data_IF_200188983640
#
_entry.id   IF_200188983640
#
_cell.length_a   1.000
_cell.length_b   1.000
_cell.length_c   1.000
_cell.angle_alpha   90.00
_cell.angle_beta   90.00
_cell.angle_gamma   90.00
#
_symmetry.space_group_name_H-M   'P 1'
#
loop_
_entity.id
_entity.type
_entity.pdbx_description
1 polymer ?
#
# COMPACT_ATOMS: atom_id res chain seq x y z
N UNK A 1 -32.00 -5.68 10.24
CA UNK A 1 -30.45 -7.14 9.93
C UNK A 1 -30.20 -6.35 8.57
N UNK A 2 -30.35 -6.53 6.98
CA UNK A 2 -29.75 -6.46 6.47
C UNK A 2 -29.89 -4.48 6.15
N UNK A 3 -30.99 -4.12 6.67
CA UNK A 3 -30.95 -2.80 6.61
C UNK A 3 -29.89 -2.08 7.62
N UNK A 4 -29.81 -2.46 8.74
CA UNK A 4 -28.24 -1.87 9.32
C UNK A 4 -27.22 -2.08 9.25
N UNK A 5 -26.75 -3.56 8.10
CA UNK A 5 -25.37 -3.54 7.72
C UNK A 5 -25.69 -2.98 6.40
N UNK A 6 -26.04 -2.91 5.61
CA UNK A 6 -26.50 -1.83 4.31
C UNK A 6 -26.40 -0.26 4.96
N UNK A 7 -26.60 0.06 6.12
CA UNK A 7 -26.53 1.31 6.51
C UNK A 7 -24.84 1.38 7.02
N UNK A 8 -24.76 0.43 7.61
CA UNK A 8 -22.80 0.70 8.28
C UNK A 8 -22.04 0.97 6.90
N UNK A 9 -21.67 -0.08 5.77
CA UNK A 9 -21.17 -0.57 4.73
C UNK A 9 -21.35 0.52 3.53
N UNK A 10 -22.97 1.28 3.92
CA UNK A 10 -23.50 1.89 2.37
C UNK A 10 -23.04 3.67 3.41
N UNK A 11 -23.62 3.42 4.10
CA UNK A 11 -23.64 5.45 4.54
C UNK A 11 -24.88 5.47 3.92
N UNK A 12 -25.16 7.19 4.34
CA UNK A 12 -26.49 7.45 3.96
C UNK A 12 -25.96 8.35 2.37
N UNK A 13 -26.33 7.61 1.08
CA UNK A 13 -25.87 7.70 0.12
C UNK A 13 -25.19 9.58 -0.78
N UNK A 14 -24.35 9.50 -1.53
CA UNK A 14 -23.75 10.59 -2.23
C UNK A 14 -24.02 10.02 -4.03
N UNK A 15 -24.31 11.58 -4.55
CA UNK A 15 -25.21 11.47 -5.54
C UNK A 15 -23.90 10.19 -6.99
N UNK A 16 -24.70 9.74 -7.79
CA UNK A 16 -24.38 8.35 -8.92
C UNK A 16 -23.96 8.90 -10.24
N UNK A 17 -23.12 10.68 -9.98
CA UNK A 17 -23.23 11.28 -11.45
C UNK A 17 -21.58 11.29 -11.73
N UNK A 18 -20.99 10.43 -11.34
CA UNK A 18 -19.57 10.24 -12.04
C UNK A 18 -19.82 9.16 -12.85
N UNK A 19 -19.37 9.31 -14.12
CA UNK A 19 -19.82 8.60 -15.67
C UNK A 19 -18.99 7.16 -15.09
N UNK A 20 -19.53 6.15 -15.50
CA UNK A 20 -19.03 4.70 -14.95
C UNK A 20 -18.06 4.58 -15.80
N UNK A 21 -16.75 4.95 -15.57
CA UNK A 21 -15.47 4.56 -16.87
C UNK A 21 -15.08 3.13 -16.04
N UNK A 22 -14.40 1.93 -16.97
CA UNK A 22 -13.88 0.89 -16.53
C UNK A 22 -12.77 1.24 -16.18
N UNK A 23 -11.73 0.63 -14.90
CA UNK A 23 -11.31 1.06 -14.29
C UNK A 23 -9.98 1.07 -14.88
N UNK A 24 -9.37 -0.19 -15.79
CA UNK A 24 -8.65 -0.48 -16.43
C UNK A 24 -8.44 0.76 -17.32
N UNK A 25 -9.12 1.20 -18.15
CA UNK A 25 -9.43 2.46 -19.21
C UNK A 25 -8.99 3.21 -18.48
N UNK A 26 -9.14 4.00 -17.21
CA UNK A 26 -9.02 4.78 -17.05
C UNK A 26 -7.57 5.21 -16.64
N UNK A 27 -7.09 3.82 -16.38
CA UNK A 27 -5.27 3.34 -16.06
C UNK A 27 -4.67 3.75 -16.99
N UNK A 28 -5.28 3.58 -18.56
CA UNK A 28 -4.57 3.23 -19.41
C UNK A 28 -4.38 4.88 -20.09
N UNK A 29 -5.92 5.92 -19.78
CA UNK A 29 -5.72 6.73 -19.76
C UNK A 29 -4.74 7.94 -19.12
N UNK A 30 -4.16 8.01 -18.00
CA UNK A 30 -3.25 7.99 -16.84
C UNK A 30 -2.30 7.89 -17.57
N UNK A 31 -1.49 6.74 -18.23
CA UNK A 31 -0.12 6.14 -18.93
C UNK A 31 -0.32 7.19 -20.09
N UNK A 32 -1.56 7.07 -20.95
CA UNK A 32 -1.28 7.98 -22.16
C UNK A 32 -1.33 9.30 -21.33
N UNK A 33 -2.22 9.92 -20.88
CA UNK A 33 -1.77 11.20 -20.39
C UNK A 33 -0.08 11.75 -19.56
N UNK A 34 0.07 11.04 -18.85
CA UNK A 34 1.89 11.25 -18.41
C UNK A 34 2.74 11.06 -19.67
N UNK A 35 2.55 10.35 -21.25
CA UNK A 35 3.28 9.98 -22.31
C UNK A 35 3.37 11.19 -22.74
N UNK A 36 2.06 12.14 -22.84
CA UNK A 36 1.71 13.48 -24.10
C UNK A 36 1.88 14.58 -23.09
N UNK A 37 2.37 15.05 -21.71
CA UNK A 37 2.48 15.64 -20.94
C UNK A 37 1.15 16.44 -21.15
N UNK A 38 -0.08 15.83 -20.73
CA UNK A 38 -1.40 16.58 -21.15
C UNK A 38 -1.67 17.32 -19.93
N UNK A 39 -1.17 17.71 -18.62
CA UNK A 39 -1.80 18.22 -17.33
C UNK A 39 -0.22 18.95 -16.70
N UNK A 40 0.55 18.15 -17.13
CA UNK A 40 2.15 18.57 -16.50
C UNK A 40 2.97 18.86 -17.27
N UNK A 41 4.06 19.45 -17.73
CA UNK A 41 5.26 19.90 -18.16
C UNK A 41 6.37 18.93 -17.50
N UNK A 42 6.25 17.49 -17.74
CA UNK A 42 6.85 16.70 -17.01
C UNK A 42 8.00 16.28 -17.53
N UNK A 43 9.24 16.46 -17.39
CA UNK A 43 10.66 16.36 -18.11
C UNK A 43 11.40 15.25 -17.38
N UNK A 44 12.26 14.76 -18.14
CA UNK A 44 13.72 14.04 -17.56
C UNK A 44 13.08 12.85 -16.68
N UNK A 45 13.88 13.01 -15.83
CA UNK A 45 13.68 11.64 -14.60
C UNK A 45 12.20 11.09 -14.35
N UNK A 46 11.50 12.50 -13.79
CA UNK A 46 10.45 12.53 -12.93
C UNK A 46 8.97 11.52 -14.29
N UNK A 47 9.56 11.98 -15.72
CA UNK A 47 8.55 11.33 -16.52
C UNK A 47 8.79 10.26 -16.50
N UNK A 48 10.19 9.28 -16.21
CA UNK A 48 10.22 7.69 -16.26
C UNK A 48 9.98 7.50 -14.93
N UNK A 49 9.98 7.83 -13.95
CA UNK A 49 9.52 7.71 -12.66
C UNK A 49 7.92 7.57 -12.97
N UNK A 50 7.08 8.26 -13.24
CA UNK A 50 5.87 8.08 -13.21
C UNK A 50 5.25 7.46 -13.94
N UNK A 51 5.65 7.24 -15.29
CA UNK A 51 5.45 6.09 -16.28
C UNK A 51 5.73 4.73 -15.86
N UNK A 52 6.48 4.66 -15.03
CA UNK A 52 7.35 3.36 -14.62
C UNK A 52 6.36 2.75 -13.41
N UNK A 53 6.43 4.17 -12.67
CA UNK A 53 5.07 3.79 -11.43
C UNK A 53 3.46 3.04 -12.15
N UNK A 54 3.02 3.92 -12.83
CA UNK A 54 2.03 3.97 -13.99
C UNK A 54 1.73 2.59 -14.36
N UNK A 55 2.47 2.36 -15.02
CA UNK A 55 2.60 0.92 -15.66
C UNK A 55 2.92 -0.55 -14.45
N UNK A 56 3.40 -0.19 -13.59
CA UNK A 56 3.52 -0.80 -12.16
C UNK A 56 2.26 -1.41 -11.67
N UNK A 57 1.10 -0.46 -11.77
CA UNK A 57 -0.34 -0.89 -11.96
C UNK A 57 -0.54 -1.85 -12.16
N UNK A 58 -0.53 -2.27 -13.30
CA UNK A 58 -1.43 -3.30 -13.96
C UNK A 58 -0.23 -4.76 -13.32
N UNK A 59 0.44 -4.62 -12.81
CA UNK A 59 0.86 -5.88 -12.35
C UNK A 59 0.32 -6.34 -11.10
N UNK A 60 -0.61 -5.69 -9.90
CA UNK A 60 -1.21 -5.58 -8.80
C UNK A 60 -2.35 -5.97 -8.93
N UNK A 61 -2.78 -6.97 -7.86
CA UNK A 61 -4.08 -7.44 -7.71
C UNK A 61 -5.52 -6.59 -7.64
N UNK A 62 -4.69 -5.18 -6.74
CA UNK A 62 -5.95 -3.99 -6.28
C UNK A 62 -6.38 -3.69 -7.27
N UNK A 63 -5.79 -3.48 -8.55
CA UNK A 63 -6.11 -2.82 -9.81
C UNK A 63 -7.31 -3.32 -10.52
N UNK A 64 -6.77 -4.87 -10.97
CA UNK A 64 -7.99 -5.98 -11.02
C UNK A 64 -9.24 -5.87 -9.69
N UNK A 65 -8.91 -5.91 -8.72
CA UNK A 65 -10.28 -6.41 -8.00
C UNK A 65 -11.07 -4.96 -8.10
N UNK A 66 -10.16 -3.49 -7.89
CA UNK A 66 -11.31 -1.95 -8.43
C UNK A 66 -12.21 -2.22 -9.60
N UNK A 67 -11.21 -2.84 -10.76
CA UNK A 67 -12.00 -3.51 -12.11
C UNK A 67 -13.20 -4.53 -12.00
N UNK A 68 -13.50 -5.25 -11.44
CA UNK A 68 -14.12 -6.44 -11.01
C UNK A 68 -15.68 -5.93 -9.94
N UNK A 69 -15.07 -4.85 -9.09
CA UNK A 69 -16.49 -4.34 -8.77
C UNK A 69 -16.69 -2.74 -9.88
N UNK A 70 -16.34 -2.61 -11.05
CA UNK A 70 -16.14 -1.15 -11.59
C UNK A 70 -17.82 -1.18 -12.00
N UNK A 71 -18.84 -1.78 -12.02
CA UNK A 71 -20.08 -1.76 -12.58
C UNK A 71 -20.94 -1.65 -11.12
N UNK A 72 -20.58 -2.14 -9.84
CA UNK A 72 -21.39 -1.95 -8.77
C UNK A 72 -21.33 -0.34 -8.45
N UNK A 73 -20.36 0.28 -8.52
CA UNK A 73 -20.07 1.86 -7.78
C UNK A 73 -18.92 1.55 -7.04
N UNK A 74 -18.64 3.32 -6.72
CA UNK A 74 -17.65 3.50 -6.16
C UNK A 74 -17.09 2.90 -5.25
N UNK A 75 -18.82 3.16 -4.24
CA UNK A 75 -18.47 2.93 -2.82
C UNK A 75 -17.99 0.85 -2.83
N UNK A 76 -18.30 0.44 -3.58
CA UNK A 76 -18.18 -1.25 -3.58
C UNK A 76 -16.91 -1.20 -4.15
N UNK A 77 -16.23 -0.80 -4.47
CA UNK A 77 -15.18 -0.84 -5.04
C UNK A 77 -14.06 -0.47 -4.01
N UNK A 78 -14.03 0.57 -3.50
CA UNK A 78 -13.68 0.75 -2.22
C UNK A 78 -14.22 0.10 -1.35
N UNK A 79 -14.53 -0.52 -0.80
CA UNK A 79 -15.12 -1.71 0.43
C UNK A 79 -14.14 -2.72 -0.14
N UNK A 80 -14.55 -3.15 -1.12
CA UNK A 80 -13.69 -4.05 -2.04
C UNK A 80 -12.12 -4.03 -1.85
N UNK A 81 -11.12 -3.25 -1.60
CA UNK A 81 -10.18 -2.17 -1.57
C UNK A 81 -9.94 -2.60 0.20
N UNK A 82 -10.60 -1.54 0.80
CA UNK A 82 -10.24 -1.96 2.37
C UNK A 82 -10.65 -3.56 2.84
N UNK A 83 -11.48 -4.65 1.72
CA UNK A 83 -11.23 -5.60 2.47
C UNK A 83 -9.84 -6.78 1.88
N UNK A 84 -9.37 -5.87 0.88
CA UNK A 84 -8.33 -6.43 0.41
C UNK A 84 -7.19 -6.11 1.30
N UNK A 85 -7.23 -4.78 1.80
CA UNK A 85 -6.16 -4.42 2.37
C UNK A 85 -6.08 -5.01 3.86
N UNK A 86 -7.55 -5.25 4.38
CA UNK A 86 -7.34 -6.04 5.52
C UNK A 86 -6.87 -7.61 5.60
N UNK A 87 -7.10 -8.26 4.88
CA UNK A 87 -6.61 -9.37 4.27
C UNK A 87 -4.87 -9.82 4.23
N UNK A 88 -4.49 -8.93 3.21
CA UNK A 88 -3.17 -8.36 2.86
C UNK A 88 -2.29 -7.88 4.41
N UNK A 89 -2.37 -7.22 5.06
CA UNK A 89 -2.10 -7.18 6.23
C UNK A 89 -2.31 -8.56 7.48
N UNK A 90 -3.26 -9.47 7.54
CA UNK A 90 -3.24 -10.66 8.02
C UNK A 90 -2.74 -11.80 7.62
N UNK A 91 -2.30 -11.71 6.27
CA UNK A 91 -1.79 -12.53 5.52
C UNK A 91 -0.34 -13.23 5.92
N UNK A 92 0.29 -12.07 5.91
CA UNK A 92 1.77 -12.22 6.62
C UNK A 92 1.69 -12.70 8.16
N UNK A 93 0.73 -12.30 9.19
CA UNK A 93 0.97 -12.84 10.12
C UNK A 93 0.20 -14.10 10.13
N UNK A 94 -0.98 -14.71 9.62
CA UNK A 94 -1.35 -15.72 9.85
C UNK A 94 -0.61 -16.71 9.47
N UNK A 95 0.40 -16.30 8.23
CA UNK A 95 1.63 -17.48 7.60
C UNK A 95 2.42 -17.56 8.63
N UNK A 96 2.83 -16.87 9.14
CA UNK A 96 4.02 -17.50 10.65
C UNK A 96 3.71 -17.92 11.35
N UNK A 97 2.14 -17.53 11.94
CA UNK A 97 0.96 -18.70 12.99
C UNK A 97 1.49 -20.16 12.61
N UNK A 98 1.05 -20.48 11.52
CA UNK A 98 0.57 -21.42 10.46
C UNK A 98 2.04 -22.47 10.08
N UNK A 99 3.66 -21.80 10.44
CA UNK A 99 4.64 -21.94 10.17
C UNK A 99 5.02 -22.10 8.52
N UNK A 100 4.09 -21.48 7.78
CA UNK A 100 4.18 -21.36 6.45
C UNK A 100 5.26 -20.89 5.74
N UNK A 101 6.03 -19.59 6.56
CA UNK A 101 7.39 -19.05 5.95
C UNK A 101 8.31 -19.89 4.81
N UNK A 102 8.05 -20.79 4.93
CA UNK A 102 8.93 -21.91 3.89
C UNK A 102 8.16 -22.47 3.11
N UNK A 103 6.40 -22.33 2.62
CA UNK A 103 6.02 -22.47 1.85
C UNK A 103 6.28 -21.83 0.41
N UNK A 104 6.74 -22.31 -0.54
CA UNK A 104 6.85 -21.15 -1.66
C UNK A 104 6.20 -20.76 -2.06
N UNK A 105 4.60 -21.09 -2.16
CA UNK A 105 3.36 -20.17 -2.78
C UNK A 105 3.04 -19.11 -1.67
N UNK A 106 2.81 -19.34 -0.19
CA UNK A 106 2.04 -18.69 0.50
C UNK A 106 3.69 -17.71 0.66
N UNK A 107 4.45 -17.52 0.53
CA UNK A 107 6.13 -16.65 1.04
C UNK A 107 5.71 -15.73 -0.46
N UNK A 108 5.68 -16.55 -1.62
CA UNK A 108 5.78 -15.49 -2.85
C UNK A 108 4.13 -14.61 -3.04
N UNK A 109 3.20 -15.17 -2.44
CA UNK A 109 2.19 -14.37 -2.19
C UNK A 109 2.35 -13.15 -1.17
N UNK A 110 2.96 -13.24 -0.25
CA UNK A 110 3.32 -12.23 0.41
C UNK A 110 4.59 -11.03 -0.04
N UNK A 111 5.05 -11.68 -0.58
CA UNK A 111 5.86 -10.82 -1.14
C UNK A 111 5.44 -9.93 -2.37
N UNK A 112 4.60 -10.71 -3.23
CA UNK A 112 3.99 -10.17 -4.50
C UNK A 112 2.94 -9.17 -3.61
N UNK A 113 1.44 -9.21 -3.18
CA UNK A 113 1.45 -8.11 -2.43
C UNK A 113 1.98 -7.14 -1.73
N UNK A 114 2.91 -7.39 -1.06
CA UNK A 114 3.94 -6.56 -0.25
C UNK A 114 4.73 -5.19 -1.51
N UNK A 115 4.81 -5.87 -2.60
CA UNK A 115 5.44 -5.42 -3.63
C UNK A 115 3.83 -4.07 -4.16
N UNK A 116 3.13 -4.62 -4.14
CA UNK A 116 2.03 -3.77 -4.34
C UNK A 116 2.12 -2.46 -3.43
N UNK A 117 2.41 -2.69 -2.44
CA UNK A 117 2.35 -1.43 -1.41
C UNK A 117 3.44 -0.85 -1.36
N UNK A 118 4.86 -1.48 -1.74
CA UNK A 118 5.72 -0.57 -1.86
C UNK A 118 5.59 0.13 -2.90
N UNK A 119 5.48 -0.21 -4.17
CA UNK A 119 5.05 0.21 -4.82
C UNK A 119 4.04 1.49 -5.31
N UNK A 120 2.97 1.46 -4.64
CA UNK A 120 1.95 2.30 -4.16
C UNK A 120 2.21 3.60 -3.43
N UNK A 121 3.36 3.64 -2.61
CA UNK A 121 3.45 4.89 -1.89
C UNK A 121 3.99 5.92 -2.79
N UNK A 122 5.42 5.43 -3.94
CA UNK A 122 5.94 6.10 -4.15
C UNK A 122 4.60 6.67 -5.28
N UNK A 123 3.88 6.15 -6.46
CA UNK A 123 2.84 6.08 -6.94
C UNK A 123 2.00 7.42 -5.72
N UNK A 124 1.88 7.06 -4.73
CA UNK A 124 0.97 8.44 -4.26
C UNK A 124 1.69 9.87 -3.81
N UNK A 125 3.46 9.83 -4.09
CA UNK A 125 4.21 10.47 -3.95
C UNK A 125 4.70 11.64 -5.33
N UNK A 126 4.54 10.57 -6.20
CA UNK A 126 4.92 11.28 -7.66
C UNK A 126 3.95 11.01 -8.45
N UNK A 127 2.94 10.37 -8.70
CA UNK A 127 1.94 10.35 -9.45
C UNK A 127 0.49 10.58 -9.10
N UNK A 128 0.44 10.94 -8.44
CA UNK A 128 -0.78 11.29 -6.86
C UNK A 128 -1.93 11.60 -7.52
N UNK A 129 -1.82 13.00 -8.57
CA UNK A 129 -2.93 13.28 -9.64
C UNK A 129 -3.48 11.78 -10.26
N UNK A 130 -3.57 11.09 -10.44
CA UNK A 130 -3.76 9.40 -11.36
C UNK A 130 -4.32 9.33 -10.24
N UNK A 131 -4.83 9.51 -9.18
CA UNK A 131 -5.82 9.19 -8.25
C UNK A 131 -6.95 9.95 -8.08
N UNK A 132 -8.11 9.52 -7.91
CA UNK A 132 -9.04 10.09 -7.69
C UNK A 132 -9.02 10.65 -6.04
N UNK A 133 -9.71 12.28 -6.21
CA UNK A 133 -9.64 12.68 -4.41
C UNK A 133 -10.20 11.54 -3.67
N UNK A 134 -9.65 11.82 -2.09
CA UNK A 134 -9.89 10.69 -1.26
C UNK A 134 -11.71 10.85 -0.93
N UNK A 135 -12.22 10.13 -0.82
CA UNK A 135 -13.73 10.38 0.13
C UNK A 135 -14.21 10.64 1.40
N UNK A 136 -12.62 10.23 1.92
CA UNK A 136 -12.67 10.58 3.34
C UNK A 136 -11.14 10.96 3.67
N UNK A 137 -10.74 11.81 4.24
CA UNK A 137 -8.84 11.77 4.89
C UNK A 137 -9.29 10.88 5.64
N UNK A 138 -10.12 10.37 6.49
CA UNK A 138 -10.06 9.71 8.15
C UNK A 138 -10.05 8.38 7.43
N UNK A 139 -10.51 7.89 6.43
CA UNK A 139 -10.69 6.57 6.05
C UNK A 139 -9.01 6.35 5.11
N UNK A 140 -8.87 7.47 4.86
CA UNK A 140 -7.09 7.54 3.66
C UNK A 140 -6.52 6.83 4.75
N UNK A 141 -6.17 8.02 6.18
CA UNK A 141 -5.45 7.69 7.00
C UNK A 141 -5.35 5.89 7.70
N UNK A 142 -6.44 5.69 7.72
CA UNK A 142 -6.44 4.19 8.45
C UNK A 142 -6.21 3.40 7.54
N UNK A 143 -6.23 3.33 6.41
CA UNK A 143 -5.94 2.55 5.14
C UNK A 143 -4.33 2.65 5.12
N UNK A 144 -4.07 3.81 4.93
CA UNK A 144 -2.35 4.25 5.13
C UNK A 144 -1.63 3.40 6.22
N UNK A 145 -2.13 3.91 7.29
CA UNK A 145 -2.13 2.85 8.86
C UNK A 145 -2.02 1.44 8.87
N UNK A 146 -2.93 0.42 7.88
CA UNK A 146 -3.07 -0.49 7.65
C UNK A 146 -2.19 -1.18 6.61
N UNK A 147 -1.55 -0.86 5.62
CA UNK A 147 -0.14 -0.65 4.51
C UNK A 147 0.88 -0.76 5.38
N UNK A 148 0.94 0.27 6.51
CA UNK A 148 2.33 0.16 7.12
C UNK A 148 2.42 -1.40 8.10
N UNK A 149 1.25 -1.78 8.86
CA UNK A 149 1.40 -3.02 9.50
C UNK A 149 1.53 -4.12 8.28
N UNK A 150 1.03 -4.22 7.39
CA UNK A 150 1.01 -5.16 6.61
C UNK A 150 2.90 -5.24 5.74
N UNK A 151 3.24 -4.08 5.66
CA UNK A 151 4.77 -4.34 5.06
C UNK A 151 5.83 -4.53 6.51
N UNK A 152 5.19 -4.05 7.58
CA UNK A 152 6.27 -4.28 9.20
C UNK A 152 5.85 -5.69 9.14
N UNK A 153 4.60 -6.83 8.43
CA UNK A 153 4.36 -8.08 8.88
C UNK A 153 4.86 -8.93 7.83
N UNK A 154 5.06 -8.39 6.78
CA UNK A 154 5.61 -8.91 5.45
C UNK A 154 7.07 -9.16 5.80
N UNK A 155 7.75 -7.99 6.46
CA UNK A 155 9.32 -8.24 6.47
C UNK A 155 9.50 -8.87 7.43
N UNK A 156 8.24 -9.35 8.64
CA UNK A 156 8.85 -10.35 9.69
C UNK A 156 8.77 -11.88 9.21
N UNK A 157 8.05 -12.11 7.83
CA UNK A 157 7.83 -13.16 7.08
C UNK A 157 9.18 -13.23 6.75
N UNK A 158 9.81 -12.03 5.95
CA UNK A 158 11.03 -11.92 5.17
C UNK A 158 11.88 -13.08 5.99
N UNK A 159 12.54 -12.47 7.24
CA UNK A 159 13.59 -12.40 8.61
C UNK A 159 13.05 -13.80 9.00
N UNK A 160 12.18 -14.24 9.37
CA UNK A 160 11.88 -15.66 9.49
C UNK A 160 12.11 -16.98 8.80
N UNK A 161 12.09 -16.28 7.23
CA UNK A 161 12.18 -17.52 5.94
C UNK A 161 13.40 -17.27 5.98
N UNK A 162 14.47 -16.64 6.56
CA UNK A 162 15.53 -16.33 5.74
C UNK A 162 17.02 -16.72 6.53
N UNK A 163 16.74 -17.14 7.75
CA UNK A 163 17.87 -17.20 8.62
C UNK A 163 18.62 -16.22 9.00
N UNK A 164 19.04 -14.73 8.37
CA UNK A 164 19.75 -13.75 8.25
C UNK A 164 20.21 -13.11 10.12
N UNK A 165 19.71 -13.82 10.42
CA UNK A 165 20.31 -12.70 12.23
C UNK A 165 21.65 -13.52 12.85
N UNK A 166 22.08 -12.81 13.83
CA UNK A 166 22.90 -13.47 14.67
C UNK A 166 22.56 -15.06 15.42
N UNK A 167 21.35 -14.89 15.15
CA UNK A 167 20.99 -16.09 16.26
C UNK A 167 19.46 -16.09 15.61
N UNK A 168 19.04 -17.62 15.60
CA UNK A 168 17.62 -18.40 15.39
C UNK A 168 16.18 -17.43 15.79
N UNK A 169 15.36 -17.13 15.60
CA UNK A 169 14.15 -16.87 16.18
C UNK A 169 13.89 -17.76 16.69
N UNK A 170 13.12 -18.03 17.93
CA UNK A 170 12.48 -18.94 18.80
C UNK A 170 11.13 -19.24 18.74
N UNK A 171 10.76 -17.82 18.84
CA UNK A 171 9.16 -18.18 18.08
C UNK A 171 8.71 -16.97 17.05
N UNK A 172 7.64 -17.02 16.17
CA UNK A 172 7.34 -15.92 15.76
C UNK A 172 7.01 -14.70 15.69
N UNK A 173 6.75 -14.28 17.27
CA UNK A 173 6.59 -12.85 17.39
C UNK A 173 7.66 -12.59 17.11
N UNK A 174 9.29 -13.03 17.47
CA UNK A 174 10.39 -12.59 17.56
C UNK A 174 10.90 -11.61 15.97
N UNK A 175 10.59 -12.32 15.09
CA UNK A 175 10.41 -12.10 13.79
C UNK A 175 9.44 -10.93 13.61
N UNK A 176 8.48 -11.10 14.14
CA UNK A 176 7.25 -9.48 14.04
C UNK A 176 8.57 -8.52 15.06
N UNK A 177 8.38 -8.41 16.28
CA UNK A 177 9.39 -8.07 17.44
C UNK A 177 10.63 -7.34 16.32
N UNK A 178 11.53 -8.08 16.07
CA UNK A 178 12.77 -7.67 14.89
C UNK A 178 12.09 -6.61 13.93
N UNK A 179 11.08 -6.98 13.43
CA UNK A 179 10.84 -6.17 12.27
C UNK A 179 10.14 -4.52 12.55
N UNK A 180 9.52 -4.51 13.65
CA UNK A 180 8.95 -3.33 14.19
C UNK A 180 10.05 -2.37 15.00
N UNK A 181 11.58 -3.45 15.41
CA UNK A 181 12.30 -2.52 16.24
C UNK A 181 13.09 -1.95 14.96
N UNK A 182 13.06 -2.54 13.38
CA UNK A 182 13.72 -2.47 12.51
C UNK A 182 13.08 -1.09 11.95
N UNK A 183 11.58 -1.19 11.55
CA UNK A 183 11.00 -0.57 11.02
C UNK A 183 11.14 0.80 12.05
N UNK A 184 10.99 0.75 13.16
CA UNK A 184 10.64 2.07 14.00
C UNK A 184 12.27 1.93 14.28
N UNK A 185 13.48 1.74 13.72
CA UNK A 185 14.45 2.59 13.97
C UNK A 185 15.24 2.66 15.73
N UNK A 186 14.34 1.30 16.19
CA UNK A 186 14.78 1.75 17.71
C UNK A 186 15.94 0.36 18.19
N UNK A 187 16.27 -0.30 16.95
CA UNK A 187 17.61 -1.11 17.08
C UNK A 187 17.97 -1.58 18.46
N UNK A 188 17.14 -1.98 19.16
CA UNK A 188 17.61 -2.89 20.60
C UNK A 188 19.31 -3.60 20.31
N UNK A 189 19.26 -4.06 19.21
CA UNK A 189 20.42 -4.91 19.45
C UNK A 189 20.83 -6.26 19.29
N UNK A 190 19.70 -6.98 20.45
CA UNK A 190 19.32 -8.55 20.66
C UNK A 190 19.39 -9.05 19.01
N UNK A 191 18.92 -8.40 17.95
CA UNK A 191 19.03 -9.17 17.18
C UNK A 191 18.77 -8.05 15.43
N UNK A 192 20.72 -8.72 15.42
CA UNK A 192 21.51 -8.15 13.99
C UNK A 192 21.66 -8.84 12.83
N UNK A 193 21.53 -8.17 11.68
CA UNK A 193 21.51 -9.21 10.75
C UNK A 193 23.19 -9.29 10.20
N UNK A 194 23.75 -10.74 9.88
CA UNK A 194 25.26 -11.00 9.95
C UNK A 194 25.28 -11.70 8.32
N UNK A 195 24.40 -12.05 7.63
CA UNK A 195 24.31 -12.49 6.31
C UNK A 195 24.38 -11.38 5.49
N UNK A 196 24.93 -11.39 4.05
CA UNK A 196 25.14 -10.15 3.60
C UNK A 196 23.57 -9.84 2.53
N UNK A 197 22.81 -11.03 2.72
CA UNK A 197 21.74 -10.87 2.84
C UNK A 197 20.59 -9.94 3.10
N UNK A 198 20.69 -10.52 4.83
CA UNK A 198 20.09 -10.15 5.77
C UNK A 198 20.31 -8.26 6.28
N UNK A 199 21.47 -8.33 5.67
CA UNK A 199 21.94 -6.62 5.71
C UNK A 199 21.25 -5.81 4.35
N UNK A 200 21.30 -6.69 3.41
CA UNK A 200 20.15 -5.90 2.27
C UNK A 200 18.87 -5.90 2.28
N UNK A 201 18.15 -6.94 3.45
CA UNK A 201 17.12 -7.08 3.26
C UNK A 201 16.25 -5.53 4.76
N UNK A 202 17.31 -5.96 6.08
CA UNK A 202 17.06 -4.82 6.47
C UNK A 202 17.09 -3.29 5.84
N UNK A 203 18.18 -3.09 5.07
CA UNK A 203 18.65 -2.12 4.38
C UNK A 203 17.14 -1.54 3.79
N UNK A 204 17.04 -2.45 3.16
CA UNK A 204 15.23 -2.25 2.10
C UNK A 204 14.27 -1.51 2.91
N UNK A 205 13.82 -2.64 4.34
CA UNK A 205 13.28 -2.14 4.86
C UNK A 205 13.13 -0.92 5.62
N UNK A 206 14.43 -0.44 5.95
CA UNK A 206 14.66 0.93 6.60
C UNK A 206 14.26 2.08 5.39
N UNK A 207 14.88 1.48 4.67
CA UNK A 207 14.46 2.70 3.13
C UNK A 207 13.00 2.58 3.00
N UNK A 208 12.24 1.92 2.90
CA UNK A 208 11.08 1.91 2.67
C UNK A 208 10.19 2.88 3.96
N UNK A 209 10.72 2.55 5.26
CA UNK A 209 10.19 3.55 5.86
C UNK A 209 10.43 4.96 6.15
N UNK A 210 11.56 5.70 5.61
CA UNK A 210 11.62 6.41 5.34
C UNK A 210 10.77 7.23 4.41
N UNK A 211 10.59 6.46 3.40
CA UNK A 211 9.34 7.07 1.92
C UNK A 211 8.08 7.19 2.78
N UNK A 212 8.18 5.83 3.64
CA UNK A 212 6.60 6.06 4.78
C UNK A 212 6.26 7.03 5.54
N UNK A 213 7.47 7.57 6.29
CA UNK A 213 7.29 8.66 6.97
C UNK A 213 6.82 9.57 6.59
N UNK A 214 8.06 9.90 5.03
CA UNK A 214 7.20 11.30 4.29
C UNK A 214 5.99 11.90 4.02
N UNK A 215 5.40 10.39 3.53
CA UNK A 215 3.89 9.86 3.10
C UNK A 215 3.06 10.15 4.48
N UNK A 216 3.30 9.94 5.42
CA UNK A 216 2.61 9.68 6.88
C UNK A 216 2.33 11.36 6.95
N UNK A 217 3.30 12.16 7.48
CA UNK A 217 3.31 12.99 7.57
C UNK A 217 2.68 14.45 6.42
N UNK A 218 2.79 14.04 5.44
CA UNK A 218 2.08 14.63 4.63
C UNK A 218 0.56 14.58 4.55
N UNK A 219 0.09 13.38 4.96
CA UNK A 219 -1.32 13.34 4.82
C UNK A 219 -1.87 13.53 5.89
N UNK A 220 -1.27 13.49 6.97
CA UNK A 220 -2.00 13.90 8.54
C UNK A 220 -1.44 15.16 8.44
N UNK A 221 -0.65 15.92 7.74
CA UNK A 221 -0.22 17.42 7.92
C UNK A 221 -1.84 18.03 7.38
N UNK A 222 -2.11 17.19 6.10
CA UNK A 222 -3.56 17.71 5.36
C UNK A 222 -4.63 17.87 6.09
N UNK A 223 -4.87 17.44 7.42
CA UNK A 223 -5.56 17.48 8.03
C UNK A 223 -6.05 18.50 9.10
N UNK A 224 -5.13 19.84 8.79
CA UNK A 224 -5.26 20.87 9.41
C UNK A 224 -6.25 22.15 9.29
N UNK A 225 -5.77 21.84 7.28
CA UNK A 225 -6.87 23.06 6.75
C UNK A 225 -7.78 22.25 5.76
N UNK A 226 -8.87 22.69 5.38
CA UNK A 226 -10.04 23.15 4.75
C UNK A 226 -9.01 23.18 3.21
N UNK A 227 -8.60 22.00 2.44
CA UNK A 227 -8.55 22.22 0.96
C UNK A 227 -6.86 22.80 0.79
N UNK A 228 -5.72 22.00 0.21
CA UNK A 228 -5.66 21.90 -1.00
C UNK A 228 -6.73 22.40 -2.35
N UNK A 229 -7.84 21.64 -2.36
CA UNK A 229 -8.41 21.64 -3.56
C UNK A 229 -9.57 22.90 -3.55
N UNK A 230 -10.01 23.40 -2.55
CA UNK A 230 -9.92 24.79 -2.80
C UNK A 230 -9.93 26.08 -3.40
N UNK A 231 -8.61 25.96 -4.43
CA UNK A 231 -7.69 26.45 -4.95
C UNK A 231 -8.17 25.80 -6.09
N UNK A 232 -9.22 25.17 -6.51
CA UNK A 232 -8.87 24.45 -8.14
C UNK A 232 -10.53 24.65 -8.25
N UNK A 233 -11.27 25.55 -7.55
CA UNK A 233 -12.64 25.95 -8.29
C UNK A 233 -12.06 27.28 -8.04
N UNK A 234 -11.58 27.97 -9.16
CA UNK A 234 -12.01 29.32 -10.57
C UNK A 234 -12.46 29.17 -11.84
#
# INVERSE_FOLDING_TARGET
MRSTIRKLIVGRGQKADDERRPTIQGRWENVVAIWNNTFEEDAGLEKVVRLFLSLSQFLFPGMYIKHLFWRSGPLYQDFAIEVLILCKTALPVFVLYMGWENDPFAYWLVVWLMAETIMYIPTLIFASDTFPSPRSFRRSKLLIFLNYLEVVFSFALLHMAGQYMNQPFAHWTDAVYVSFVVTSTIGFGEYFPVSGMGKLVVSLQSLFYLSYIALFISFFNLGGNKGYFEGLRK
#
